data_IF_460493675366
#
_entry.id   IF_460493675366
#
_cell.length_a   1.000
_cell.length_b   1.000
_cell.length_c   1.000
_cell.angle_alpha   90.00
_cell.angle_beta   90.00
_cell.angle_gamma   90.00
#
_symmetry.space_group_name_H-M   'P 1'
#
loop_
_entity.id
_entity.type
_entity.pdbx_description
1 polymer ?
#
# COMPACT_ATOMS: atom_id res chain seq x y z
N UNK A 1 -75.75 31.82 -10.09
CA UNK A 1 -75.38 30.59 -9.67
C UNK A 1 -74.20 30.00 -10.37
N UNK A 2 -74.19 30.26 -11.50
CA UNK A 2 -72.82 29.69 -12.41
C UNK A 2 -71.55 30.33 -11.79
N UNK A 3 -71.12 31.17 -11.35
CA UNK A 3 -69.97 31.77 -11.41
C UNK A 3 -69.35 30.98 -9.96
N UNK A 4 -69.75 30.32 -9.02
CA UNK A 4 -69.16 29.64 -7.75
C UNK A 4 -69.44 28.39 -8.11
N UNK A 5 -69.68 27.88 -8.77
CA UNK A 5 -69.25 26.26 -9.57
C UNK A 5 -68.24 26.58 -10.15
N UNK A 6 -68.07 27.49 -11.25
CA UNK A 6 -66.38 27.52 -12.19
C UNK A 6 -65.28 28.15 -10.94
N UNK A 7 -65.58 28.64 -9.92
CA UNK A 7 -64.76 28.99 -9.08
C UNK A 7 -64.49 27.29 -8.58
N UNK A 8 -65.37 27.24 -7.77
CA UNK A 8 -64.81 25.67 -7.17
C UNK A 8 -64.32 24.69 -7.97
N UNK A 9 -64.91 24.67 -9.10
CA UNK A 9 -63.86 23.68 -10.26
C UNK A 9 -62.33 23.66 -10.10
N UNK A 10 -62.08 25.27 -10.83
CA UNK A 10 -60.72 26.04 -10.94
C UNK A 10 -60.10 25.51 -9.67
N UNK A 11 -60.48 26.32 -8.01
CA UNK A 11 -59.97 25.88 -6.83
C UNK A 11 -59.69 24.10 -7.15
N UNK A 12 -60.79 23.58 -7.42
CA UNK A 12 -60.16 21.88 -6.93
C UNK A 12 -59.26 21.39 -8.46
N UNK A 13 -58.86 22.21 -9.41
CA UNK A 13 -57.79 21.27 -10.65
C UNK A 13 -56.68 22.28 -9.74
N UNK A 14 -56.44 23.54 -9.46
CA UNK A 14 -55.08 23.94 -8.36
C UNK A 14 -54.80 23.06 -7.38
N UNK A 15 -55.68 22.78 -6.59
CA UNK A 15 -55.45 21.59 -5.57
C UNK A 15 -54.71 20.28 -5.85
N UNK A 16 -55.45 20.08 -6.86
CA UNK A 16 -55.13 18.43 -7.68
C UNK A 16 -53.50 18.72 -8.28
N UNK A 17 -53.51 20.05 -8.98
CA UNK A 17 -52.00 19.87 -9.48
C UNK A 17 -50.81 20.34 -8.58
N UNK A 18 -51.37 20.31 -7.50
CA UNK A 18 -50.25 20.83 -6.47
C UNK A 18 -50.24 19.55 -5.41
N UNK A 19 -50.94 19.19 -5.17
CA UNK A 19 -51.26 17.46 -4.28
C UNK A 19 -50.72 16.74 -5.12
N UNK A 20 -50.80 16.29 -6.35
CA UNK A 20 -50.26 15.10 -7.22
C UNK A 20 -48.73 15.27 -7.08
N UNK A 21 -48.39 16.01 -7.34
CA UNK A 21 -46.53 16.22 -6.96
C UNK A 21 -46.10 15.58 -5.47
N UNK A 22 -46.52 16.38 -4.77
CA UNK A 22 -46.45 16.18 -3.05
C UNK A 22 -46.96 14.20 -2.92
N UNK A 23 -47.81 13.79 -3.84
CA UNK A 23 -48.20 12.37 -3.26
C UNK A 23 -47.07 11.31 -4.00
N UNK A 24 -46.74 11.69 -4.96
CA UNK A 24 -45.37 11.33 -6.08
C UNK A 24 -44.43 11.14 -5.34
N UNK A 25 -44.13 12.59 -4.87
CA UNK A 25 -42.55 12.81 -4.12
C UNK A 25 -42.79 11.50 -2.71
N UNK A 26 -43.42 11.76 -2.05
CA UNK A 26 -43.81 10.87 -0.47
C UNK A 26 -43.88 9.29 -1.36
N UNK A 27 -44.65 8.64 -1.90
CA UNK A 27 -44.74 7.91 -2.52
C UNK A 27 -43.23 7.27 -3.34
N UNK A 28 -42.81 8.10 -3.96
CA UNK A 28 -41.05 7.62 -4.40
C UNK A 28 -39.84 7.86 -3.40
N UNK A 29 -39.80 8.75 -2.14
CA UNK A 29 -39.00 8.78 -1.47
C UNK A 29 -39.57 7.25 -0.14
N UNK A 30 -40.50 7.13 -0.02
CA UNK A 30 -41.57 5.60 0.53
C UNK A 30 -40.68 4.55 0.05
N UNK A 31 -40.31 4.15 -1.21
CA UNK A 31 -39.98 3.25 -2.25
C UNK A 31 -38.22 3.10 -1.89
N UNK A 32 -37.85 4.72 -2.06
CA UNK A 32 -36.34 4.57 -1.86
C UNK A 32 -35.81 4.28 -0.79
N UNK A 33 -36.52 4.70 0.64
CA UNK A 33 -36.23 4.47 1.76
C UNK A 33 -36.43 2.59 2.21
N UNK A 34 -36.92 2.15 1.56
CA UNK A 34 -37.21 0.61 1.85
C UNK A 34 -36.20 -0.40 0.73
N UNK A 35 -35.37 0.11 -0.41
CA UNK A 35 -34.33 -0.30 -0.89
C UNK A 35 -33.37 -0.92 -0.14
N UNK A 36 -32.89 -1.92 -0.37
CA UNK A 36 -31.25 -2.71 0.57
C UNK A 36 -30.47 -2.32 -1.03
N UNK A 37 -29.38 -2.95 -0.28
CA UNK A 37 -28.28 -2.82 -1.11
C UNK A 37 -28.30 -4.45 -1.92
N UNK A 38 -28.29 -4.44 -3.10
CA UNK A 38 -28.62 -5.92 -3.83
C UNK A 38 -27.49 -6.42 -4.18
N UNK A 39 -26.43 -6.21 -4.10
CA UNK A 39 -24.93 -6.69 -4.35
C UNK A 39 -23.72 -5.87 -3.77
N UNK A 40 -22.58 -6.08 -2.94
CA UNK A 40 -21.13 -5.66 -2.84
C UNK A 40 -20.18 -6.03 -4.27
N UNK A 41 -19.78 -5.02 -4.69
CA UNK A 41 -18.82 -5.35 -5.51
C UNK A 41 -17.35 -4.76 -5.34
N UNK A 42 -16.08 -5.60 -4.83
CA UNK A 42 -15.34 -5.46 -4.28
C UNK A 42 -14.10 -5.20 -5.46
N UNK A 43 -13.49 -3.95 -5.82
CA UNK A 43 -12.88 -4.30 -7.14
C UNK A 43 -11.30 -3.40 -6.64
N UNK A 44 -10.16 -3.68 -7.18
CA UNK A 44 -9.06 -3.13 -6.40
C UNK A 44 -8.13 -2.16 -7.56
N UNK A 45 -7.76 -1.03 -7.49
CA UNK A 45 -7.04 -0.31 -8.08
C UNK A 45 -5.74 -0.72 -8.76
N UNK A 46 -5.53 -1.97 -8.77
CA UNK A 46 -4.10 -2.66 -9.33
C UNK A 46 -4.15 -3.70 -10.42
N UNK A 47 -3.31 -3.65 -11.36
CA UNK A 47 -3.23 -4.82 -12.09
C UNK A 47 -3.78 -6.69 -11.54
N UNK A 48 -4.22 -6.92 -12.22
CA UNK A 48 -4.54 -8.38 -12.01
C UNK A 48 -3.47 -9.56 -11.45
N UNK A 49 -2.45 -9.30 -11.95
CA UNK A 49 -1.32 -9.49 -11.58
C UNK A 49 -0.84 -9.29 -10.39
N UNK A 50 -0.65 -8.38 -9.69
CA UNK A 50 -0.41 -8.07 -8.48
C UNK A 50 -0.81 -8.86 -7.07
N UNK A 51 0.08 -9.01 -6.39
CA UNK A 51 0.04 -9.91 -4.93
C UNK A 51 -1.09 -9.02 -4.15
N UNK A 52 -1.62 -9.87 -3.44
CA UNK A 52 -3.05 -9.31 -3.05
C UNK A 52 -2.75 -10.02 -1.12
N UNK A 53 -2.68 -8.37 -0.52
CA UNK A 53 -1.91 -8.36 0.70
C UNK A 53 -3.40 -8.59 2.34
N UNK A 54 -4.99 -7.67 1.04
CA UNK A 54 -5.72 -7.98 1.96
C UNK A 54 -6.91 -8.81 0.89
N UNK A 55 -7.34 -9.32 1.67
CA UNK A 55 -8.65 -10.44 1.14
C UNK A 55 -10.02 -9.74 0.79
N UNK A 56 -10.95 -9.69 -0.24
CA UNK A 56 -12.21 -9.28 -0.17
C UNK A 56 -13.32 -9.46 0.90
N UNK A 57 -12.95 -10.66 1.78
CA UNK A 57 -13.42 -10.98 2.68
C UNK A 57 -13.05 -9.90 3.89
N UNK A 58 -11.85 -10.03 4.47
CA UNK A 58 -11.42 -9.28 5.07
C UNK A 58 -11.96 -7.45 4.94
N UNK A 59 -11.85 -6.82 3.72
CA UNK A 59 -12.19 -5.63 3.44
C UNK A 59 -14.01 -5.43 3.47
N UNK A 60 -15.08 -6.38 3.40
CA UNK A 60 -15.98 -7.33 3.79
C UNK A 60 -16.39 -7.04 5.13
N UNK A 61 -15.48 -7.58 5.98
CA UNK A 61 -15.64 -7.42 7.41
C UNK A 61 -15.22 -6.37 7.43
N UNK A 62 -14.54 -5.92 7.83
CA UNK A 62 -14.38 -4.55 8.18
C UNK A 62 -14.88 -3.51 8.07
N UNK A 63 -15.97 -3.70 6.59
CA UNK A 63 -16.99 -2.66 6.40
C UNK A 63 -18.43 -2.78 7.32
N UNK A 64 -18.82 -4.14 6.92
CA UNK A 64 -19.82 -4.44 7.50
C UNK A 64 -19.89 -5.76 8.43
N UNK A 65 -19.61 -4.89 10.08
CA UNK A 65 -19.30 -6.03 11.03
C UNK A 65 -20.42 -6.23 12.14
N UNK A 66 -21.47 -6.01 11.58
CA UNK A 66 -22.94 -6.53 12.21
C UNK A 66 -23.89 -7.63 11.86
N UNK A 67 -23.79 -7.29 10.37
CA UNK A 67 -24.65 -7.66 9.19
C UNK A 67 -24.27 -8.35 8.07
N UNK A 68 -24.44 -8.29 7.19
CA UNK A 68 -24.13 -8.37 5.67
C UNK A 68 -24.61 -7.54 4.66
N UNK A 69 -24.04 -7.07 3.95
CA UNK A 69 -24.06 -5.74 3.09
C UNK A 69 -25.58 -6.00 2.73
N UNK A 70 -26.11 -7.08 1.99
CA UNK A 70 -27.88 -6.96 1.59
C UNK A 70 -28.54 -6.82 2.54
N UNK A 71 -28.42 -6.66 4.02
CA UNK A 71 -29.59 -6.12 4.76
C UNK A 71 -29.82 -5.26 5.20
N UNK A 72 -28.31 -4.20 4.82
CA UNK A 72 -28.72 -3.19 4.97
C UNK A 72 -29.73 -2.33 4.02
N UNK A 73 -30.38 -1.00 4.28
CA UNK A 73 -30.75 -0.50 3.48
C UNK A 73 -30.08 0.72 3.03
N UNK A 74 -30.50 1.19 1.95
CA UNK A 74 -29.50 2.87 0.99
C UNK A 74 -29.57 3.44 2.08
N UNK A 75 -30.75 4.15 2.76
CA UNK A 75 -30.79 5.23 3.43
C UNK A 75 -29.89 4.90 5.04
N UNK A 76 -29.25 3.64 5.08
CA UNK A 76 -28.69 3.32 6.66
C UNK A 76 -26.81 3.46 6.30
N UNK A 77 -26.85 3.37 4.72
CA UNK A 77 -25.60 3.23 4.23
C UNK A 77 -25.08 4.64 4.55
N UNK A 78 -23.81 5.26 5.44
CA UNK A 78 -23.16 6.37 5.64
C UNK A 78 -22.17 5.92 4.65
N UNK A 79 -21.94 6.10 3.17
CA UNK A 79 -20.91 6.01 2.80
C UNK A 79 -19.44 6.15 2.91
N UNK A 80 -19.63 7.98 3.52
CA UNK A 80 -18.36 8.65 3.95
C UNK A 80 -17.64 7.78 5.51
N UNK A 81 -18.74 7.05 6.03
CA UNK A 81 -18.17 6.56 7.54
C UNK A 81 -17.54 5.28 6.89
N UNK A 82 -17.86 4.56 5.73
CA UNK A 82 -17.27 3.32 5.30
C UNK A 82 -15.68 3.47 4.75
N UNK A 83 -16.14 4.43 3.60
CA UNK A 83 -14.67 5.47 3.36
C UNK A 83 -14.03 5.39 4.19
N UNK A 84 -13.66 6.12 5.03
CA UNK A 84 -13.33 6.75 6.49
C UNK A 84 -12.83 5.31 7.14
N UNK A 85 -13.66 4.43 7.48
CA UNK A 85 -13.37 3.26 8.08
C UNK A 85 -12.34 2.27 7.47
N UNK A 86 -12.20 2.19 5.80
CA UNK A 86 -10.99 1.39 5.24
C UNK A 86 -10.03 2.20 5.29
N UNK A 87 -10.11 3.81 4.91
CA UNK A 87 -8.79 4.79 4.98
C UNK A 87 -7.85 4.64 6.21
N UNK A 88 -8.62 4.43 7.64
CA UNK A 88 -7.92 3.91 8.80
C UNK A 88 -7.40 2.66 8.14
N UNK A 89 -7.80 1.84 7.82
CA UNK A 89 -7.21 0.18 7.82
C UNK A 89 -5.48 0.35 7.11
N UNK A 90 -4.96 -0.04 8.51
CA UNK A 90 -2.71 0.29 8.12
C UNK A 90 -2.67 -1.04 6.47
N UNK A 91 -3.85 -1.73 6.11
CA UNK A 91 -3.18 -2.18 5.04
C UNK A 91 -3.69 -1.42 3.54
N UNK A 92 -4.62 -0.40 3.76
CA UNK A 92 -5.19 0.52 2.52
C UNK A 92 -4.57 1.71 2.45
N UNK A 93 -4.00 1.85 1.48
CA UNK A 93 -3.61 3.37 0.76
C UNK A 93 -5.03 4.38 0.82
N UNK A 94 -6.01 3.93 -0.34
CA UNK A 94 -7.26 4.57 0.08
C UNK A 94 -8.30 3.78 -0.70
N UNK A 95 -9.62 4.22 -0.59
CA UNK A 95 -10.78 3.50 -0.52
C UNK A 95 -11.79 4.23 -1.07
N UNK A 96 -12.00 4.23 -2.32
CA UNK A 96 -13.24 4.85 -2.92
C UNK A 96 -14.60 4.14 -3.04
N UNK A 97 -15.73 4.42 -2.56
CA UNK A 97 -17.01 3.60 -1.97
C UNK A 97 -17.94 4.51 -2.83
N UNK A 98 -18.97 3.77 -3.73
CA UNK A 98 -20.27 4.54 -4.31
C UNK A 98 -21.27 3.42 -4.41
N UNK A 99 -22.96 4.24 -4.78
CA UNK A 99 -23.39 3.52 -4.65
C UNK A 99 -24.18 3.61 -5.75
N UNK A 100 -24.54 2.16 -6.84
CA UNK A 100 -25.33 2.95 -8.09
C UNK A 100 -26.82 3.35 -8.10
N UNK A 101 -27.36 3.33 -9.17
CA UNK A 101 -29.29 4.09 -8.92
C UNK A 101 -29.37 2.47 -9.04
N UNK A 102 -29.01 1.25 -9.44
CA UNK A 102 -29.27 -0.41 -9.22
C UNK A 102 -29.52 -0.67 -7.61
N UNK A 103 -28.78 0.09 -7.19
CA UNK A 103 -28.42 -0.54 -5.43
C UNK A 103 -26.94 -1.56 -5.36
N UNK A 104 -25.95 -1.40 -6.57
CA UNK A 104 -24.93 -2.43 -6.41
C UNK A 104 -24.16 -1.20 -5.63
N UNK A 105 -23.86 -1.88 -4.04
CA UNK A 105 -22.28 -0.84 -3.83
C UNK A 105 -21.02 -0.96 -4.34
N UNK A 106 -20.36 -0.54 -4.75
CA UNK A 106 -18.76 -0.60 -5.07
C UNK A 106 -17.80 -0.40 -4.50
N UNK A 107 -17.36 -0.94 -4.25
CA UNK A 107 -15.85 -0.34 -3.28
C UNK A 107 -14.34 -0.71 -4.15
N UNK A 108 -13.76 0.36 -4.59
CA UNK A 108 -12.53 0.25 -5.09
C UNK A 108 -11.82 0.98 -3.94
N UNK A 109 -11.19 0.38 -3.63
CA UNK A 109 -9.96 -0.16 -2.95
C UNK A 109 -8.25 -0.09 -3.27
N UNK A 110 -7.06 0.75 -2.84
CA UNK A 110 -5.98 0.29 -3.40
C UNK A 110 -5.12 0.22 -1.81
N UNK A 111 -4.69 -1.04 -2.12
CA UNK A 111 -4.23 -1.52 -1.11
C UNK A 111 -2.40 -1.22 -1.15
N UNK A 112 -1.84 -0.88 0.23
CA UNK A 112 -0.99 -0.27 0.37
C UNK A 112 0.22 -1.44 -0.11
N UNK A 113 1.69 -1.02 -0.47
CA UNK A 113 2.11 -1.56 -1.33
C UNK A 113 3.87 -1.38 -0.42
N UNK A 114 4.21 -3.13 -0.19
CA UNK A 114 5.50 -3.08 1.19
C UNK A 114 6.75 -2.94 0.24
N UNK A 115 7.59 -2.15 0.74
CA UNK A 115 9.38 -2.28 -0.03
C UNK A 115 9.97 -2.82 0.64
N UNK A 116 9.60 -3.24 1.95
CA UNK A 116 10.80 -3.61 3.20
C UNK A 116 9.89 -4.55 4.39
N UNK A 117 10.50 -5.58 4.61
CA UNK A 117 10.29 -6.44 6.09
C UNK A 117 10.67 -5.74 7.23
N UNK A 118 10.60 -4.94 8.12
CA UNK A 118 11.01 -4.31 9.58
C UNK A 118 11.06 -5.55 10.83
N UNK A 119 12.15 -6.00 11.13
CA UNK A 119 12.30 -6.56 12.08
C UNK A 119 12.66 -5.57 13.22
N UNK A 120 12.10 -4.94 14.50
CA UNK A 120 12.32 -3.99 15.40
C UNK A 120 11.79 -4.47 16.67
N UNK A 121 12.55 -4.62 18.12
CA UNK A 121 12.35 -5.35 19.34
C UNK A 121 11.34 -6.77 19.13
N UNK A 122 11.39 -7.49 18.58
CA UNK A 122 11.00 -8.84 18.04
C UNK A 122 9.31 -8.53 18.00
N UNK A 123 9.66 -7.73 16.73
CA UNK A 123 8.10 -7.47 16.16
C UNK A 123 8.14 -7.23 14.53
N UNK A 124 7.45 -7.06 13.69
CA UNK A 124 7.36 -7.68 12.33
C UNK A 124 6.73 -7.20 11.53
N UNK A 125 6.77 -6.38 10.79
CA UNK A 125 6.23 -5.29 10.19
C UNK A 125 6.48 -4.65 8.59
N UNK A 126 6.18 -4.56 7.80
CA UNK A 126 6.16 -4.31 6.72
C UNK A 126 6.30 -2.61 6.71
N UNK A 127 7.11 -1.77 5.89
CA UNK A 127 6.91 -0.32 5.66
C UNK A 127 6.71 -0.19 3.89
N UNK A 128 5.38 0.81 3.91
CA UNK A 128 5.19 0.64 2.23
C UNK A 128 5.96 1.58 1.71
N UNK A 129 5.58 2.46 0.46
CA UNK A 129 5.90 3.16 -0.29
C UNK A 129 6.12 4.82 -0.11
N UNK A 130 5.31 4.64 1.04
CA UNK A 130 5.09 5.94 1.72
C UNK A 130 6.00 6.24 2.69
N UNK A 131 6.69 5.08 3.22
CA UNK A 131 7.43 5.30 4.50
C UNK A 131 6.36 4.71 5.61
N UNK A 132 5.11 4.62 5.41
CA UNK A 132 4.19 4.46 6.73
C UNK A 132 4.78 2.83 6.89
N UNK A 133 4.17 2.64 8.26
CA UNK A 133 4.45 1.47 8.75
C UNK A 133 2.81 0.26 8.81
N UNK A 134 3.13 -0.81 7.63
CA UNK A 134 2.05 -1.64 7.63
C UNK A 134 1.81 -3.22 8.36
N UNK A 135 1.07 -3.92 8.69
CA UNK A 135 1.25 -4.89 9.36
C UNK A 135 1.44 -5.96 8.65
N UNK A 136 2.21 -7.06 8.74
CA UNK A 136 2.19 -8.48 7.89
C UNK A 136 0.76 -8.68 7.71
N UNK A 137 0.98 -9.10 6.25
CA UNK A 137 -0.74 -9.88 5.83
C UNK A 137 -0.23 -11.15 6.35
N UNK A 138 -2.17 -11.46 6.27
CA UNK A 138 -2.54 -12.90 6.78
C UNK A 138 -2.68 -13.74 5.23
N UNK A 139 -2.68 -13.04 4.32
CA UNK A 139 -2.93 -14.26 3.04
C UNK A 139 -1.83 -14.57 2.18
N UNK A 140 -0.53 -13.40 2.46
CA UNK A 140 0.52 -13.54 1.32
C UNK A 140 1.36 -12.60 2.53
N UNK A 141 2.95 -13.47 1.91
CA UNK A 141 4.20 -12.78 2.40
C UNK A 141 4.81 -11.91 1.28
N UNK A 142 5.15 -10.76 1.41
CA UNK A 142 5.90 -9.75 0.40
C UNK A 142 7.31 -9.94 0.36
N UNK A 143 7.82 -10.13 -1.34
CA UNK A 143 9.52 -10.24 -1.19
C UNK A 143 9.94 -9.33 -1.48
N UNK A 144 10.33 -8.88 -0.30
CA UNK A 144 10.95 -7.45 -0.05
C UNK A 144 12.48 -7.99 0.92
N UNK A 145 13.09 -6.29 0.95
CA UNK A 145 14.32 -6.63 1.97
C UNK A 145 14.06 -6.83 3.15
N UNK A 146 14.68 -8.00 3.95
CA UNK A 146 14.41 -7.67 5.58
C UNK A 146 15.34 -6.17 5.89
N UNK A 147 14.90 -5.45 7.12
CA UNK A 147 15.29 -4.78 7.46
C UNK A 147 15.51 -4.43 9.15
N UNK A 148 16.72 -4.47 9.88
CA UNK A 148 17.00 -4.65 11.02
C UNK A 148 18.45 -3.67 11.43
N UNK A 149 17.92 -3.08 12.63
CA UNK A 149 18.49 -2.16 13.56
C UNK A 149 17.76 -0.49 13.18
N UNK A 150 17.05 -0.67 12.78
CA UNK A 150 16.52 0.68 11.65
C UNK A 150 15.55 1.50 12.90
N UNK A 151 15.85 2.79 13.95
CA UNK A 151 14.85 3.05 15.06
C UNK A 151 14.62 4.56 14.48
N UNK A 152 13.75 5.19 14.93
CA UNK A 152 12.70 6.33 14.34
C UNK A 152 14.10 7.08 13.88
N UNK A 153 15.06 7.57 14.19
CA UNK A 153 16.00 8.36 13.46
C UNK A 153 16.58 8.02 12.49
N UNK A 154 16.82 6.65 11.95
CA UNK A 154 17.01 6.46 10.90
C UNK A 154 15.53 5.82 9.83
N UNK A 155 14.48 6.18 10.19
CA UNK A 155 13.43 5.51 9.61
C UNK A 155 13.41 6.47 7.91
N UNK A 156 13.55 7.67 7.88
CA UNK A 156 13.20 8.46 6.76
C UNK A 156 14.29 8.03 5.83
N UNK A 157 15.79 8.19 6.61
CA UNK A 157 16.98 7.55 5.52
C UNK A 157 16.95 6.21 4.97
N UNK A 158 16.31 5.17 6.26
CA UNK A 158 15.87 3.65 5.48
C UNK A 158 14.97 3.76 4.11
N UNK A 159 13.98 4.59 4.82
CA UNK A 159 12.93 4.62 3.28
C UNK A 159 13.32 5.26 2.01
N UNK A 160 14.11 6.12 2.31
CA UNK A 160 14.93 6.63 1.07
C UNK A 160 15.67 5.74 0.11
N UNK A 161 16.70 5.16 0.96
CA UNK A 161 17.75 3.79 0.75
C UNK A 161 16.37 2.71 0.06
N UNK A 162 15.30 2.22 0.37
CA UNK A 162 14.37 1.71 0.28
C UNK A 162 13.67 1.68 -0.69
N UNK A 163 13.01 2.91 -1.20
CA UNK A 163 12.38 3.28 -1.90
C UNK A 163 13.08 3.24 -3.32
N UNK A 164 14.98 3.49 -3.29
CA UNK A 164 15.40 3.30 -4.30
C UNK A 164 15.66 2.38 -4.89
N UNK A 165 15.79 1.36 -4.06
CA UNK A 165 16.14 -0.40 -4.51
C UNK A 165 14.51 -0.69 -4.33
N UNK A 166 13.71 -0.44 -4.33
CA UNK A 166 12.27 -0.70 -4.38
C UNK A 166 12.22 -0.38 -6.07
N UNK A 167 12.25 0.56 -6.37
CA UNK A 167 12.16 1.30 -7.74
C UNK A 167 13.35 0.92 -8.80
N UNK A 168 14.20 0.10 -8.50
CA UNK A 168 15.60 -0.15 -9.32
C UNK A 168 15.44 -1.88 -9.80
N UNK A 169 15.12 -2.21 -10.81
CA UNK A 169 14.74 -3.61 -11.14
C UNK A 169 15.92 -4.12 -10.73
N UNK A 170 17.30 -4.13 -10.45
CA UNK A 170 18.44 -5.34 -10.73
C UNK A 170 18.85 -4.86 -8.92
N UNK A 171 18.68 -4.33 -7.99
CA UNK A 171 18.42 -3.81 -6.78
C UNK A 171 17.28 -4.72 -6.32
N UNK A 172 16.38 -4.42 -6.71
CA UNK A 172 14.60 -5.40 -5.98
C UNK A 172 15.00 -6.65 -5.99
N UNK A 173 16.03 -7.20 -7.16
CA UNK A 173 15.84 -8.60 -7.36
C UNK A 173 17.40 -8.94 -6.26
N UNK A 174 17.85 -8.52 -6.19
CA UNK A 174 19.30 -8.59 -5.58
C UNK A 174 19.68 -8.55 -4.28
N UNK A 175 19.08 -7.02 -3.70
CA UNK A 175 19.17 -7.13 -1.93
C UNK A 175 18.51 -7.55 -1.75
N UNK A 176 18.65 -8.13 -0.37
CA UNK A 176 18.17 -9.07 0.76
C UNK A 176 17.87 -8.82 1.98
N UNK A 177 18.97 -8.02 2.40
CA UNK A 177 18.68 -7.20 3.50
C UNK A 177 19.48 -5.85 3.19
N UNK A 178 18.89 -4.93 4.48
CA UNK A 178 19.78 -3.57 4.87
C UNK A 178 19.81 -3.75 6.45
N UNK A 179 20.64 -3.32 7.20
CA UNK A 179 20.70 -3.01 8.50
C UNK A 179 21.18 -1.58 8.99
N UNK A 180 20.85 -1.23 9.40
CA UNK A 180 21.61 -0.11 10.49
C UNK A 180 22.38 -0.63 11.08
N UNK A 181 23.47 0.03 11.47
CA UNK A 181 24.53 0.33 12.59
C UNK A 181 25.32 1.20 12.70
N UNK A 182 25.35 1.56 13.96
CA UNK A 182 25.91 3.03 14.20
C UNK A 182 25.90 4.31 13.24
N UNK A 183 25.15 4.55 12.76
CA UNK A 183 24.47 5.66 11.54
C UNK A 183 24.79 5.44 10.44
N UNK A 184 25.50 4.14 10.15
CA UNK A 184 25.38 3.41 8.73
C UNK A 184 24.79 2.69 8.27
N UNK A 185 24.31 2.34 7.30
CA UNK A 185 23.63 1.03 6.36
C UNK A 185 24.75 0.37 5.08
N UNK A 186 24.01 -0.86 5.71
CA UNK A 186 25.24 -1.98 5.20
C UNK A 186 23.57 -2.70 4.44
N UNK A 187 24.08 -3.10 3.01
CA UNK A 187 23.22 -4.40 2.18
C UNK A 187 23.96 -5.56 2.29
N UNK A 188 23.19 -6.25 1.96
CA UNK A 188 23.63 -7.82 1.51
C UNK A 188 22.97 -8.23 0.23
N UNK A 189 23.57 -8.62 -0.65
CA UNK A 189 22.75 -9.29 -1.62
C UNK A 189 22.62 -10.92 -1.90
N UNK A 190 21.68 -11.16 -2.48
CA UNK A 190 21.24 -12.28 -3.06
C UNK A 190 22.50 -13.29 -3.66
N UNK A 191 23.68 -14.37 -3.48
CA UNK A 191 24.27 -15.00 -3.83
C UNK A 191 25.88 -14.50 -3.62
N UNK A 192 25.88 -13.37 -3.14
CA UNK A 192 27.05 -12.74 -2.48
C UNK A 192 27.68 -12.75 -1.39
N UNK A 193 28.68 -13.08 -0.33
CA UNK A 193 29.27 -13.52 0.65
C UNK A 193 29.55 -12.39 0.94
N UNK A 194 29.40 -11.41 0.61
CA UNK A 194 30.09 -9.70 0.91
C UNK A 194 29.04 -8.93 1.51
N UNK A 195 29.59 -8.29 2.18
CA UNK A 195 28.68 -6.75 2.75
C UNK A 195 29.05 -5.58 2.17
N UNK A 196 27.33 -5.04 1.53
CA UNK A 196 28.15 -3.49 0.89
C UNK A 196 27.85 -2.59 2.39
N UNK A 197 28.54 -1.56 2.09
CA UNK A 197 28.53 -0.39 3.14
C UNK A 197 27.94 0.80 2.28
N UNK A 198 26.86 1.12 2.60
CA UNK A 198 26.47 2.61 2.21
C UNK A 198 27.00 3.78 2.66
N UNK A 199 27.14 3.76 3.78
CA UNK A 199 27.42 4.66 4.73
C UNK A 199 26.29 5.47 5.06
N UNK A 200 26.30 6.78 5.20
CA UNK A 200 25.08 7.14 5.25
C UNK A 200 23.94 7.42 4.54
N UNK A 201 23.10 8.09 4.51
CA UNK A 201 21.41 7.94 2.74
C UNK A 201 22.14 9.07 2.37
N UNK A 202 23.01 9.40 2.14
CA UNK A 202 23.23 10.33 1.26
C UNK A 202 23.75 10.14 -0.13
N UNK A 203 24.00 10.74 -1.49
CA UNK A 203 23.84 10.48 -2.84
C UNK A 203 23.66 8.51 -2.94
N UNK A 204 22.55 8.21 -2.72
CA UNK A 204 21.88 7.05 -3.10
C UNK A 204 21.45 6.95 -4.49
N UNK A 205 21.38 7.54 -5.49
CA UNK A 205 21.74 6.75 -6.97
C UNK A 205 22.77 6.67 -7.35
N UNK A 206 23.94 7.61 -6.94
CA UNK A 206 25.29 7.46 -7.40
C UNK A 206 26.08 5.86 -6.61
N UNK A 207 25.64 5.78 -5.28
CA UNK A 207 26.22 4.78 -4.90
C UNK A 207 25.92 3.70 -5.18
N UNK A 208 24.45 3.16 -5.83
CA UNK A 208 23.79 1.99 -6.57
C UNK A 208 24.65 2.13 -7.73
N UNK A 209 24.76 3.53 -8.40
CA UNK A 209 25.11 2.88 -9.72
C UNK A 209 26.14 2.26 -9.68
N UNK A 210 27.23 2.52 -8.40
CA UNK A 210 28.80 2.70 -8.49
C UNK A 210 28.40 0.84 -7.89
N UNK A 211 27.59 0.30 -6.98
CA UNK A 211 27.39 -1.07 -6.95
C UNK A 211 26.79 -1.96 -8.19
N UNK A 212 26.27 -0.81 -9.26
CA UNK A 212 26.03 -2.14 -10.35
C UNK A 212 26.99 -2.05 -11.24
N UNK A 213 27.99 -1.16 -11.56
CA UNK A 213 28.76 -1.26 -12.12
C UNK A 213 30.21 -2.23 -11.79
N UNK A 214 30.16 -2.43 -10.17
CA UNK A 214 31.06 -3.10 -9.46
C UNK A 214 30.69 -4.66 -10.21
N UNK A 215 29.33 -4.87 -9.25
CA UNK A 215 28.79 -6.31 -9.72
C UNK A 215 28.83 -6.88 -11.14
N UNK A 216 28.82 -5.70 -12.02
CA UNK A 216 28.73 -6.51 -13.01
C UNK A 216 29.78 -6.95 -13.60
N UNK A 217 30.96 -5.85 -13.61
CA UNK A 217 32.34 -6.41 -13.55
C UNK A 217 33.00 -7.24 -12.74
N UNK A 218 32.46 -7.44 -11.23
CA UNK A 218 33.24 -8.83 -10.41
C UNK A 218 32.24 -10.01 -11.16
N UNK A 219 30.94 -9.78 -11.57
CA UNK A 219 30.44 -11.18 -11.69
C UNK A 219 31.25 -11.60 -12.97
N UNK A 220 31.23 -11.15 -14.24
CA UNK A 220 31.89 -10.94 -15.40
C UNK A 220 33.39 -11.80 -15.15
N UNK A 221 34.18 -11.27 -14.39
CA UNK A 221 35.63 -11.74 -14.01
C UNK A 221 35.33 -13.02 -13.04
N UNK A 222 34.75 -13.47 -12.99
CA UNK A 222 34.48 -14.75 -11.12
C UNK A 222 34.90 -14.30 -10.03
N UNK A 223 35.17 -12.69 -9.64
CA UNK A 223 35.94 -12.38 -8.47
C UNK A 223 35.03 -11.77 -7.37
N UNK A 224 33.36 -12.40 -7.37
CA UNK A 224 32.60 -12.05 -6.46
C UNK A 224 33.02 -12.48 -5.23
N UNK A 225 33.19 -13.63 -4.87
CA UNK A 225 33.98 -14.74 -3.80
C UNK A 225 35.20 -14.27 -3.18
N UNK A 226 36.12 -13.37 -3.86
CA UNK A 226 37.08 -13.00 -3.34
C UNK A 226 37.35 -11.40 -2.40
N UNK A 227 35.44 -11.40 -2.21
CA UNK A 227 35.18 -9.75 -1.72
C UNK A 227 34.53 -10.45 -0.11
N UNK A 228 34.66 -9.53 0.78
CA UNK A 228 34.13 -9.63 2.03
C UNK A 228 33.37 -8.87 2.40
N UNK A 229 33.90 -7.04 1.82
CA UNK A 229 33.08 -5.85 1.69
C UNK A 229 33.44 -5.28 0.80
N UNK A 230 32.22 -4.53 0.20
CA UNK A 230 32.50 -3.39 -0.89
C UNK A 230 32.07 -2.11 0.09
N UNK A 231 32.63 -1.07 0.00
CA UNK A 231 32.51 0.28 0.72
C UNK A 231 32.28 0.90 -0.53
N UNK A 232 30.83 1.98 -0.73
CA UNK A 232 30.31 2.98 -0.86
C UNK A 232 30.53 4.48 -0.56
N UNK A 233 31.29 4.72 0.20
CA UNK A 233 30.85 5.78 1.44
C UNK A 233 31.73 6.94 0.69
N UNK A 234 32.86 6.22 0.17
CA UNK A 234 33.92 7.43 -0.58
C UNK A 234 33.09 7.61 -1.59
N UNK A 235 32.83 8.80 -2.40
CA UNK A 235 32.33 9.65 -3.49
C UNK A 235 33.59 8.97 -4.94
N UNK A 236 32.70 8.93 -6.01
CA UNK A 236 33.38 8.39 -6.68
C UNK A 236 34.51 7.37 -6.99
N UNK A 237 34.74 6.28 -5.88
CA UNK A 237 35.47 5.46 -5.48
C UNK A 237 34.53 4.35 -5.60
N UNK A 238 34.81 2.88 -5.49
CA UNK A 238 34.48 1.64 -4.88
C UNK A 238 35.59 1.25 -4.05
N UNK A 239 35.53 1.25 -2.87
CA UNK A 239 36.75 0.43 -2.09
C UNK A 239 36.37 -1.14 -1.77
N UNK A 240 36.90 -2.24 -2.21
CA UNK A 240 36.93 -3.53 -2.48
C UNK A 240 37.55 -4.17 -1.12
N UNK A 241 36.96 -4.90 -0.12
CA UNK A 241 38.05 -5.27 1.20
C UNK A 241 38.38 -6.86 0.51
N UNK A 242 38.98 -7.27 0.60
CA UNK A 242 39.52 -8.88 0.04
C UNK A 242 39.50 -9.50 1.23
N UNK A 243 39.19 -11.39 1.17
CA UNK A 243 39.38 -11.81 2.05
C UNK A 243 40.99 -12.25 2.01
N UNK A 244 41.63 -12.29 3.63
CA UNK A 244 42.83 -12.62 3.95
C UNK A 244 42.97 -14.08 3.51
N UNK A 245 43.65 -14.52 2.33
CA UNK A 245 44.46 -16.03 1.70
C UNK A 245 45.37 -16.67 3.23
N UNK A 246 44.75 -17.37 3.82
CA UNK A 246 45.43 -18.10 4.77
C UNK A 246 47.44 -18.13 4.96
N UNK A 247 47.61 -17.89 3.37
CA UNK A 247 48.87 -17.54 3.14
C UNK A 247 49.64 -16.41 3.92
N UNK A 248 48.91 -15.40 3.72
CA UNK A 248 48.95 -13.98 4.89
C UNK A 248 49.49 -14.03 5.88
N UNK A 249 48.78 -14.75 6.36
CA UNK A 249 48.67 -15.22 8.25
C UNK A 249 49.79 -15.59 8.40
N UNK A 250 50.53 -16.55 7.74
CA UNK A 250 51.51 -17.27 8.09
C UNK A 250 52.89 -16.27 7.92
N UNK A 251 52.88 -15.04 7.40
CA UNK A 251 54.16 -14.29 7.36
C UNK A 251 54.42 -13.15 8.18
N UNK A 252 53.33 -12.84 8.94
CA UNK A 252 53.71 -11.85 10.36
C UNK A 252 54.19 -12.75 11.69
#
# INVERSE_FOLDING_TARGET
MNNKKTQLFIILKISCIILLPILFQSFANHRNNIRKVQKIIISRQAPLDKVQYITNDAIESLLFSAKNAEEYSLKELKINLLEKKLDTDPMVESADIYLTIDGILKVEVKQREPIARIISNNQFYYMDMQGKQMPLSKATSARVPIVRGVGEKQWEDAHLILKHIYTDHFLKENIIELTANKGAFYARLRGADFSVCLGKADNIPLKFNNLKAFYKKAAKDHFLDKYTRIDLQYNNQVVCHRAQTAIEQANE
#
